data_IF_404041636619
#
_entry.id   IF_404041636619
#
_cell.length_a   1.000
_cell.length_b   1.000
_cell.length_c   1.000
_cell.angle_alpha   90.00
_cell.angle_beta   90.00
_cell.angle_gamma   90.00
#
_symmetry.space_group_name_H-M   'P 1'
#
loop_
_entity.id
_entity.type
_entity.pdbx_description
1 polymer ?
#
# COMPACT_ATOMS: atom_id res chain seq x y z
N UNK A 1 -20.41 -13.32 28.26
CA UNK A 1 -20.96 -11.65 27.86
C UNK A 1 -19.34 -11.05 27.72
N UNK A 2 -18.73 -10.65 26.64
CA UNK A 2 -17.27 -10.36 26.50
C UNK A 2 -17.87 -8.63 26.02
N UNK A 3 -17.30 -8.38 27.13
CA UNK A 3 -17.65 -6.55 27.28
C UNK A 3 -16.44 -6.44 26.00
N UNK A 4 -17.09 -5.75 24.82
CA UNK A 4 -16.40 -5.22 24.13
C UNK A 4 -16.18 -3.54 24.22
N UNK A 5 -15.27 -2.71 24.29
CA UNK A 5 -14.95 -1.28 24.59
C UNK A 5 -14.81 -0.79 23.40
N UNK A 6 -16.09 0.14 22.67
CA UNK A 6 -16.64 0.88 21.37
C UNK A 6 -16.29 2.28 21.83
N UNK A 7 -15.34 2.89 21.05
CA UNK A 7 -15.08 4.12 21.07
C UNK A 7 -15.83 4.77 19.95
N UNK A 8 -16.77 5.47 19.86
CA UNK A 8 -17.35 6.40 19.20
C UNK A 8 -16.62 7.24 17.84
N UNK A 9 -16.37 6.85 16.81
CA UNK A 9 -15.95 7.49 15.28
C UNK A 9 -16.60 8.43 15.04
N UNK A 10 -15.76 9.78 15.03
CA UNK A 10 -16.90 10.43 14.13
C UNK A 10 -16.53 10.96 12.67
N UNK A 11 -17.28 10.82 11.21
CA UNK A 11 -17.26 10.97 10.12
C UNK A 11 -17.51 12.34 9.65
N UNK A 12 -17.44 13.30 8.72
CA UNK A 12 -17.77 14.41 8.44
C UNK A 12 -19.26 13.57 7.81
N UNK A 13 -20.47 14.59 7.70
CA UNK A 13 -21.64 13.87 7.57
C UNK A 13 -22.19 13.99 5.63
N UNK A 14 -21.29 14.29 5.36
CA UNK A 14 -21.29 14.40 3.48
C UNK A 14 -20.46 12.58 3.15
N UNK A 15 -19.19 12.29 3.83
CA UNK A 15 -18.86 11.23 3.58
C UNK A 15 -19.39 10.34 4.29
N UNK A 16 -20.21 10.07 5.41
CA UNK A 16 -21.09 9.29 5.83
C UNK A 16 -22.27 8.59 4.95
N UNK A 17 -23.10 10.07 4.31
CA UNK A 17 -23.95 9.97 3.33
C UNK A 17 -23.49 8.81 2.13
N UNK A 18 -22.58 9.49 1.71
CA UNK A 18 -21.81 8.64 0.27
C UNK A 18 -21.55 7.84 0.53
N UNK A 19 -21.01 6.93 2.17
CA UNK A 19 -20.79 5.53 2.21
C UNK A 19 -22.25 5.18 2.47
N UNK A 20 -23.13 5.29 2.97
CA UNK A 20 -24.32 4.83 3.19
C UNK A 20 -25.04 4.65 1.65
N UNK A 21 -25.13 5.22 1.34
CA UNK A 21 -25.72 5.03 0.04
C UNK A 21 -24.77 4.00 -0.79
N UNK A 22 -23.81 3.58 -0.71
CA UNK A 22 -22.47 2.87 -1.57
C UNK A 22 -22.65 1.78 -1.08
N UNK A 23 -22.88 1.52 0.38
CA UNK A 23 -23.70 0.31 1.13
C UNK A 23 -24.88 0.18 0.42
N UNK A 24 -25.90 0.41 0.51
CA UNK A 24 -27.25 0.49 0.08
C UNK A 24 -27.54 -0.68 -1.35
N UNK A 25 -26.18 0.06 -2.48
CA UNK A 25 -26.17 -0.22 -3.64
C UNK A 25 -25.59 -1.51 -3.48
N UNK A 26 -24.42 -1.78 -2.93
CA UNK A 26 -23.47 -2.51 -2.83
C UNK A 26 -23.67 -3.80 -1.81
N UNK A 27 -24.13 -4.04 -1.13
CA UNK A 27 -23.93 -4.42 0.28
C UNK A 27 -25.27 -4.36 1.43
N UNK A 28 -26.61 -4.39 0.97
CA UNK A 28 -27.19 -3.78 1.48
C UNK A 28 -27.81 -4.73 2.96
N UNK A 29 -27.27 -5.58 3.47
CA UNK A 29 -27.10 -6.40 4.37
C UNK A 29 -26.36 -5.99 5.31
N UNK A 30 -25.26 -5.36 5.27
CA UNK A 30 -24.27 -4.81 5.68
C UNK A 30 -24.42 -3.37 6.42
N UNK A 31 -24.51 -3.71 7.90
CA UNK A 31 -24.00 -2.59 8.76
C UNK A 31 -22.98 -1.73 8.57
N UNK A 32 -23.29 -0.04 8.53
CA UNK A 32 -22.22 0.67 8.65
C UNK A 32 -20.80 0.36 9.32
N UNK A 33 -21.45 0.05 10.69
CA UNK A 33 -20.03 0.25 11.94
C UNK A 33 -19.69 -1.23 11.63
N UNK A 34 -20.32 -2.51 11.01
CA UNK A 34 -19.17 -3.30 10.31
C UNK A 34 -18.66 -2.96 9.65
N UNK A 35 -19.00 -2.58 8.43
CA UNK A 35 -18.21 -2.00 7.67
C UNK A 35 -16.96 -1.14 7.82
N UNK A 36 -17.25 -0.63 8.43
CA UNK A 36 -15.92 0.23 9.40
C UNK A 36 -14.68 -0.31 9.57
N UNK A 37 -15.21 -0.80 10.65
CA UNK A 37 -14.54 -2.02 11.32
C UNK A 37 -13.85 -2.78 10.80
N UNK A 38 -14.28 -3.66 9.44
CA UNK A 38 -13.70 -4.16 8.66
C UNK A 38 -13.07 -3.73 7.99
N UNK A 39 -13.14 -2.30 7.67
CA UNK A 39 -12.15 -1.43 6.34
C UNK A 39 -10.75 -1.55 7.51
N UNK A 40 -11.15 -0.85 8.86
CA UNK A 40 -9.75 -0.24 9.65
C UNK A 40 -9.39 -1.76 9.97
N UNK A 41 -9.69 -2.84 10.31
CA UNK A 41 -9.03 -4.02 10.45
C UNK A 41 -8.41 -4.44 8.74
N UNK A 42 -8.81 -4.44 7.95
CA UNK A 42 -7.90 -4.72 6.61
C UNK A 42 -6.87 -3.70 6.36
N UNK A 43 -6.90 -2.46 6.39
CA UNK A 43 -5.92 -1.27 5.96
C UNK A 43 -4.96 -1.73 6.96
N UNK A 44 -5.41 -1.97 8.43
CA UNK A 44 -4.25 -2.45 9.41
C UNK A 44 -3.49 -3.50 9.07
N UNK A 45 -4.36 -4.79 8.61
CA UNK A 45 -3.31 -5.69 8.31
C UNK A 45 -2.69 -5.80 7.02
N UNK A 46 -2.66 -4.77 6.21
CA UNK A 46 -2.06 -4.37 4.72
C UNK A 46 -0.92 -3.14 5.48
N UNK A 47 -0.94 -2.41 6.49
CA UNK A 47 0.19 -1.59 6.93
C UNK A 47 1.02 -2.10 7.74
N UNK A 48 0.74 -3.19 8.50
CA UNK A 48 1.30 -3.66 9.67
C UNK A 48 2.01 -5.04 8.61
N UNK A 49 1.82 -5.36 7.45
CA UNK A 49 2.11 -6.40 6.35
C UNK A 49 3.63 -5.47 6.35
N UNK A 50 3.69 -4.22 5.88
CA UNK A 50 4.02 -3.41 4.88
C UNK A 50 5.63 -3.20 5.80
N UNK A 51 4.85 -3.00 7.07
CA UNK A 51 5.72 -2.18 8.61
C UNK A 51 6.47 -3.65 8.68
N UNK A 52 6.43 -4.41 8.83
CA UNK A 52 6.65 -6.22 9.30
C UNK A 52 8.02 -6.45 8.29
N UNK A 53 8.01 -6.07 6.67
CA UNK A 53 8.38 -6.53 5.62
C UNK A 53 9.83 -5.58 5.75
N UNK A 54 9.65 -4.62 6.18
CA UNK A 54 10.69 -3.09 6.50
C UNK A 54 11.36 -3.76 7.75
N UNK A 55 10.55 -4.07 8.71
CA UNK A 55 11.72 -4.14 9.58
C UNK A 55 12.52 -5.54 9.93
N UNK A 56 11.74 -6.57 8.93
CA UNK A 56 12.43 -7.88 8.75
C UNK A 56 12.89 -8.44 7.54
N UNK A 57 13.17 -7.32 6.82
CA UNK A 57 14.02 -7.23 5.47
C UNK A 57 15.29 -6.70 6.20
N UNK A 58 16.32 -7.87 5.68
CA UNK A 58 17.60 -7.79 5.88
C UNK A 58 17.89 -6.71 4.91
N UNK A 59 18.50 -5.15 5.68
CA UNK A 59 18.65 -3.60 4.80
C UNK A 59 18.56 -3.81 3.55
N UNK A 60 17.27 -3.92 2.78
CA UNK A 60 17.34 -4.25 1.30
C UNK A 60 17.82 -2.69 0.73
N UNK A 61 19.29 -3.24 0.23
CA UNK A 61 20.06 -2.13 -0.67
C UNK A 61 18.86 -2.05 -1.85
N UNK A 62 18.99 -0.86 -2.48
CA UNK A 62 18.15 -0.69 -3.38
C UNK A 62 17.41 0.83 -3.53
N UNK A 63 17.12 1.25 -4.94
CA UNK A 63 16.50 2.55 -5.02
C UNK A 63 14.58 2.47 -5.25
N UNK A 64 14.34 3.95 -4.84
CA UNK A 64 13.21 3.99 -4.18
C UNK A 64 13.11 4.63 -5.02
N UNK A 65 11.95 4.57 -6.29
CA UNK A 65 11.36 5.18 -7.29
C UNK A 65 9.77 5.60 -7.27
N UNK A 66 9.43 6.60 -6.65
CA UNK A 66 8.15 7.52 -6.21
C UNK A 66 7.31 5.92 -4.95
N UNK A 67 7.03 5.48 -5.29
CA UNK A 67 6.08 4.70 -4.85
C UNK A 67 6.60 3.10 -5.05
N UNK A 68 7.33 2.77 -5.87
CA UNK A 68 7.89 1.08 -6.25
C UNK A 68 9.10 1.27 -5.11
N UNK A 69 9.81 0.32 -4.90
CA UNK A 69 10.98 -0.14 -3.88
C UNK A 69 11.66 -0.79 -5.03
N UNK A 70 13.11 -1.27 -5.46
CA UNK A 70 13.59 -1.46 -6.77
C UNK A 70 15.07 -1.94 -5.64
N UNK A 71 14.80 -3.42 -5.08
CA UNK A 71 15.55 -3.80 -4.72
C UNK A 71 17.17 -4.11 -5.56
N UNK A 72 18.36 -3.75 -4.95
CA UNK A 72 19.22 -4.30 -5.35
C UNK A 72 19.85 -5.65 -6.25
N UNK A 73 20.32 -5.20 -7.76
CA UNK A 73 20.20 -6.05 -8.83
C UNK A 73 19.01 -6.13 -9.94
N UNK A 74 18.21 -5.64 -9.47
CA UNK A 74 16.93 -4.96 -10.62
C UNK A 74 17.54 -4.82 -11.89
N UNK A 75 16.95 -5.32 -12.87
CA UNK A 75 17.76 -4.17 -14.33
C UNK A 75 16.12 -4.09 -14.87
N UNK A 76 16.61 -2.70 -15.01
CA UNK A 76 15.22 -2.01 -15.59
C UNK A 76 16.04 -1.50 -17.18
N UNK A 77 14.60 -2.09 -17.82
CA UNK A 77 14.83 -1.30 -19.25
C UNK A 77 14.74 0.12 -19.55
N UNK A 78 15.25 0.33 -20.40
CA UNK A 78 15.86 1.73 -20.45
C UNK A 78 15.23 1.47 -21.95
N UNK A 79 14.81 3.48 -22.38
CA UNK A 79 14.85 3.38 -24.22
C UNK A 79 15.48 4.63 -24.49
N UNK A 80 15.92 4.76 -25.13
CA UNK A 80 16.43 6.65 -25.71
C UNK A 80 17.12 6.34 -27.05
N UNK A 81 16.34 7.50 -27.91
CA UNK A 81 16.58 7.44 -29.44
C UNK A 81 16.16 5.84 -30.53
N UNK A 82 14.88 5.39 -29.59
CA UNK A 82 15.08 3.73 -30.22
C UNK A 82 16.33 2.32 -29.89
N UNK A 83 16.88 3.56 -28.95
CA UNK A 83 17.94 1.95 -28.48
C UNK A 83 17.10 1.99 -27.04
N UNK A 84 17.65 0.56 -26.90
CA UNK A 84 17.07 -0.16 -25.84
C UNK A 84 18.25 -1.11 -25.06
N UNK A 85 18.71 -0.33 -23.70
CA UNK A 85 19.59 -0.99 -22.97
C UNK A 85 18.89 -1.30 -21.12
N UNK A 86 20.06 -2.08 -20.73
CA UNK A 86 19.40 -2.56 -19.27
C UNK A 86 20.82 -1.62 -18.39
N UNK A 87 19.64 -1.15 -17.54
CA UNK A 87 20.25 -0.41 -16.23
C UNK A 87 20.72 -1.16 -15.25
N UNK A 88 21.08 -1.50 -14.53
CA UNK A 88 21.07 -2.31 -12.90
C UNK A 88 20.94 -0.98 -12.00
N UNK A 89 20.09 -1.40 -10.95
CA UNK A 89 20.04 -1.08 -9.32
C UNK A 89 21.16 -1.63 -8.67
N UNK A 90 21.86 -0.69 -8.34
CA UNK A 90 22.80 -0.84 -7.62
C UNK A 90 23.30 -0.19 -6.02
N UNK A 91 22.98 -0.67 -4.53
CA UNK A 91 22.96 -0.22 -4.19
C UNK A 91 21.81 1.22 -4.44
N UNK A 92 21.77 2.32 -3.75
CA UNK A 92 20.88 3.43 -4.11
C UNK A 92 21.28 4.43 -5.28
N UNK A 93 21.68 3.80 -6.33
CA UNK A 93 21.77 4.09 -7.59
C UNK A 93 21.62 3.32 -9.12
N UNK A 94 21.20 3.96 -9.90
CA UNK A 94 20.63 2.83 -11.19
C UNK A 94 21.66 3.49 -12.03
N UNK A 95 22.42 2.29 -12.70
CA UNK A 95 24.02 2.60 -13.34
C UNK A 95 23.32 1.79 -14.65
N UNK A 96 23.89 2.27 -15.52
CA UNK A 96 24.07 1.98 -17.03
C UNK A 96 24.91 0.65 -17.00
N UNK A 97 24.65 -0.27 -18.28
CA UNK A 97 25.23 -1.62 -18.07
C UNK A 97 26.58 -1.18 -17.88
N UNK A 98 27.40 -0.55 -18.47
CA UNK A 98 29.32 -0.30 -18.36
C UNK A 98 29.51 0.21 -17.00
N UNK A 99 29.08 0.70 -15.91
CA UNK A 99 29.57 1.39 -15.16
C UNK A 99 30.57 0.99 -13.67
#
# INVERSE_FOLDING_TARGET
MEYEAKWPVYLPITDLLTLEFHLMDTRPDMKLDAFVAQLVKRWLAAETERLALRKSGTAMQGFQWKNVFLPDGTSLRTSYSNIVEFAKVHGKAILPPYS
#
